data_IF_693172131844
#
_entry.id   IF_693172131844
#
_cell.length_a   1.000
_cell.length_b   1.000
_cell.length_c   1.000
_cell.angle_alpha   90.00
_cell.angle_beta   90.00
_cell.angle_gamma   90.00
#
_symmetry.space_group_name_H-M   'P 1'
#
loop_
_entity.id
_entity.type
_entity.pdbx_description
1 polymer ?
#
# COMPACT_ATOMS: atom_id res chain seq x y z
N UNK A 1 -21.98 -8.32 -3.35
CA UNK A 1 -21.37 -8.31 -2.40
C UNK A 1 -19.99 -8.06 -2.78
N UNK A 2 -19.33 -6.74 -2.46
CA UNK A 2 -18.12 -6.55 -2.64
C UNK A 2 -16.90 -7.43 -2.21
N UNK A 3 -16.21 -8.04 -2.72
CA UNK A 3 -15.25 -8.62 -1.59
C UNK A 3 -13.99 -7.68 -1.37
N UNK A 4 -13.57 -7.08 -0.63
CA UNK A 4 -12.24 -6.09 -0.34
C UNK A 4 -11.20 -6.69 -1.16
N UNK A 5 -10.67 -6.77 -2.05
CA UNK A 5 -9.40 -7.15 -2.42
C UNK A 5 -8.04 -6.48 -1.93
N UNK A 6 -7.03 -6.59 -1.38
CA UNK A 6 -5.99 -6.12 -1.03
C UNK A 6 -5.47 -6.03 -2.19
N UNK A 7 -5.50 -5.11 -3.00
CA UNK A 7 -4.38 -4.79 -4.36
C UNK A 7 -3.15 -4.44 -3.85
N UNK A 8 -2.06 -5.23 -4.23
CA UNK A 8 -0.80 -4.68 -3.90
C UNK A 8 0.05 -3.93 -5.21
N UNK A 9 0.23 -3.19 -5.75
CA UNK A 9 0.85 -2.56 -6.69
C UNK A 9 2.55 -2.62 -6.46
N UNK A 10 3.02 -3.53 -7.15
CA UNK A 10 4.45 -3.59 -7.22
C UNK A 10 4.95 -2.92 -8.66
N UNK A 11 5.93 -2.03 -8.65
CA UNK A 11 6.22 -1.18 -9.63
C UNK A 11 7.64 -2.09 -9.62
N UNK A 12 7.94 -2.98 -10.93
CA UNK A 12 9.20 -3.58 -11.24
C UNK A 12 9.51 -2.67 -12.50
N UNK A 13 10.53 -2.89 -13.03
CA UNK A 13 11.49 -2.20 -13.97
C UNK A 13 10.71 -2.03 -15.09
N UNK A 14 9.52 -2.98 -15.40
CA UNK A 14 9.06 -2.25 -17.33
C UNK A 14 7.65 -2.75 -16.66
N UNK A 15 6.76 -2.68 -15.90
CA UNK A 15 5.43 -2.74 -16.07
C UNK A 15 4.66 -2.88 -14.20
N UNK A 16 3.30 -1.79 -14.53
CA UNK A 16 2.55 -2.45 -13.39
C UNK A 16 1.83 -3.59 -12.87
N UNK A 17 2.41 -4.11 -12.39
CA UNK A 17 2.22 -5.62 -11.85
C UNK A 17 1.37 -5.82 -10.65
N UNK A 18 -0.27 -5.44 -10.67
CA UNK A 18 -1.23 -5.16 -9.56
C UNK A 18 -1.69 -7.18 -8.97
N UNK A 19 -0.80 -7.25 -7.72
CA UNK A 19 -0.64 -8.69 -7.16
C UNK A 19 -2.30 -8.54 -6.81
N UNK A 20 -3.31 -9.16 -6.50
CA UNK A 20 -3.93 -9.50 -6.16
C UNK A 20 -3.93 -10.49 -4.55
N UNK A 21 -4.11 -9.93 -3.13
CA UNK A 21 -3.59 -10.42 -2.35
C UNK A 21 -5.19 -10.87 -1.64
N UNK A 22 -5.02 -12.38 -1.92
CA UNK A 22 -6.61 -12.87 -1.45
C UNK A 22 -6.57 -13.00 0.10
N UNK A 23 -7.75 -12.07 0.40
CA UNK A 23 -8.21 -12.44 2.17
C UNK A 23 -9.00 -13.76 2.52
N UNK A 24 -8.29 -13.50 3.80
CA UNK A 24 -9.42 -14.63 4.09
C UNK A 24 -10.16 -14.23 5.32
N UNK A 25 -11.77 -14.44 5.18
CA UNK A 25 -12.20 -14.36 5.50
C UNK A 25 -12.68 -14.78 7.42
N UNK A 26 -12.63 -14.08 8.47
CA UNK A 26 -12.78 -14.75 9.62
C UNK A 26 -13.61 -14.09 10.64
N UNK A 27 -14.98 -14.58 10.87
CA UNK A 27 -15.50 -14.77 12.17
C UNK A 27 -15.46 -13.81 13.26
N UNK A 28 -15.58 -12.74 13.97
CA UNK A 28 -15.46 -12.20 14.79
C UNK A 28 -14.81 -13.17 16.33
N UNK A 29 -15.73 -13.87 16.72
CA UNK A 29 -15.91 -14.86 17.77
C UNK A 29 -14.36 -15.81 17.80
N UNK A 30 -14.44 -16.21 16.45
CA UNK A 30 -13.39 -16.91 16.20
C UNK A 30 -12.05 -16.48 16.50
N UNK A 31 -11.88 -15.35 15.94
CA UNK A 31 -10.85 -14.04 15.63
C UNK A 31 -10.37 -13.93 16.95
N UNK A 32 -11.06 -13.82 18.33
CA UNK A 32 -11.41 -13.71 19.69
C UNK A 32 -10.50 -15.08 20.25
N UNK A 33 -11.36 -16.10 20.09
CA UNK A 33 -10.92 -16.98 20.46
C UNK A 33 -9.58 -17.30 19.63
N UNK A 34 -9.22 -17.31 19.03
CA UNK A 34 -7.57 -18.00 18.01
C UNK A 34 -6.85 -16.55 17.88
N UNK A 35 -7.02 -16.08 18.35
CA UNK A 35 -5.74 -14.46 18.44
C UNK A 35 -4.36 -15.09 18.13
N UNK A 36 -3.90 -16.01 19.03
CA UNK A 36 -2.34 -16.19 19.25
C UNK A 36 -2.10 -17.19 17.52
N UNK A 37 -3.46 -17.77 16.92
CA UNK A 37 -3.26 -18.61 16.39
C UNK A 37 -3.19 -17.82 14.24
N UNK A 38 -3.82 -16.82 14.48
CA UNK A 38 -4.33 -15.88 13.62
C UNK A 38 -3.31 -14.67 13.79
N UNK A 39 -2.60 -14.16 14.45
CA UNK A 39 -1.54 -13.39 14.63
C UNK A 39 -0.28 -14.40 14.06
N UNK A 40 -0.40 -15.70 13.72
CA UNK A 40 0.87 -16.52 12.92
C UNK A 40 0.35 -16.99 11.63
N UNK A 41 -0.87 -16.96 11.16
CA UNK A 41 -1.53 -16.91 10.26
C UNK A 41 -1.21 -15.70 8.88
N UNK A 42 -1.58 -14.79 9.80
CA UNK A 42 -1.13 -13.01 9.09
C UNK A 42 -0.34 -12.96 8.68
N UNK A 43 0.78 -13.47 8.71
CA UNK A 43 2.56 -13.46 8.14
C UNK A 43 2.47 -13.99 6.83
N UNK A 44 1.54 -14.72 6.31
CA UNK A 44 1.28 -15.48 5.33
C UNK A 44 0.66 -14.92 4.26
N UNK A 45 -0.53 -14.40 5.11
CA UNK A 45 -1.83 -14.04 4.17
C UNK A 45 -3.18 -13.34 4.95
N UNK A 46 -3.25 -11.74 4.53
CA UNK A 46 -4.07 -11.11 5.20
C UNK A 46 -5.34 -12.16 5.89
N UNK A 47 -6.01 -11.51 6.80
CA UNK A 47 -7.55 -11.79 7.31
C UNK A 47 -8.35 -10.53 7.58
N UNK A 48 -9.43 -10.72 6.70
CA UNK A 48 -10.69 -10.23 7.02
C UNK A 48 -11.52 -10.20 8.32
N UNK A 49 -11.61 -9.36 9.10
CA UNK A 49 -12.67 -9.83 10.78
C UNK A 49 -14.25 -9.44 9.99
N UNK A 50 -15.28 -10.64 10.27
CA UNK A 50 -16.27 -10.25 9.97
C UNK A 50 -17.07 -10.44 10.76
N UNK A 51 -18.32 -9.72 10.91
CA UNK A 51 -19.50 -9.85 12.30
C UNK A 51 -20.97 -9.96 11.49
N UNK A 52 -21.20 -11.05 11.77
CA UNK A 52 -22.89 -10.90 11.20
C UNK A 52 -22.39 -10.75 9.55
N UNK A 53 -21.38 -11.09 9.04
CA UNK A 53 -21.24 -11.26 7.40
C UNK A 53 -20.94 -10.02 6.48
N UNK A 54 -20.52 -8.50 8.03
CA UNK A 54 -20.68 -7.43 7.45
C UNK A 54 -18.54 -7.32 8.10
N UNK A 55 -17.67 -7.10 7.24
CA UNK A 55 -16.73 -6.55 7.65
C UNK A 55 -16.34 -5.48 8.59
N UNK A 56 -15.38 -5.82 9.74
CA UNK A 56 -15.25 -4.75 10.78
C UNK A 56 -13.81 -4.51 10.18
N UNK A 57 -12.66 -5.46 10.76
CA UNK A 57 -11.62 -4.89 10.56
C UNK A 57 -10.91 -6.06 9.34
N UNK A 58 -9.21 -5.44 9.52
CA UNK A 58 -8.43 -6.00 8.73
C UNK A 58 -7.39 -6.56 10.02
N UNK A 59 -6.72 -8.16 9.42
CA UNK A 59 -5.47 -7.96 10.32
C UNK A 59 -3.83 -8.41 9.77
N UNK A 60 -3.02 -7.78 9.39
CA UNK A 60 -1.78 -8.01 8.70
C UNK A 60 -0.82 -8.29 9.11
N UNK A 61 0.54 -8.14 8.42
CA UNK A 61 1.75 -8.32 9.16
C UNK A 61 2.24 -6.96 9.55
N UNK A 62 2.82 -6.87 10.51
CA UNK A 62 3.73 -5.30 10.35
C UNK A 62 4.40 -5.34 9.29
N UNK A 63 5.26 -6.10 8.54
CA UNK A 63 6.03 -6.33 7.31
C UNK A 63 5.08 -6.02 6.48
N UNK A 64 3.73 -6.02 6.33
CA UNK A 64 2.95 -5.63 5.23
C UNK A 64 2.29 -4.29 5.35
N UNK A 65 2.07 -4.17 6.55
CA UNK A 65 1.62 -2.66 7.38
C UNK A 65 2.65 -1.78 6.59
N UNK A 66 3.66 -1.37 6.85
CA UNK A 66 5.01 -0.74 6.48
C UNK A 66 5.25 -0.93 4.92
N UNK A 67 5.15 -1.97 4.34
CA UNK A 67 4.93 -1.80 2.68
C UNK A 67 3.66 -1.06 2.17
N UNK A 68 2.78 -0.90 3.20
CA UNK A 68 1.28 -0.15 2.94
C UNK A 68 1.29 1.02 2.67
N UNK A 69 2.05 1.52 3.64
CA UNK A 69 3.03 2.82 4.38
C UNK A 69 3.65 3.64 2.96
N UNK A 70 4.77 2.66 2.87
CA UNK A 70 5.67 2.97 1.88
C UNK A 70 4.89 3.19 0.70
N UNK A 71 4.05 2.49 -0.04
CA UNK A 71 3.64 2.50 -0.96
C UNK A 71 2.57 3.34 -1.31
N UNK A 72 1.94 3.83 -0.23
CA UNK A 72 1.33 4.93 -0.19
C UNK A 72 1.77 6.25 -0.72
N UNK A 73 2.81 6.51 -0.49
CA UNK A 73 4.49 7.96 -0.10
C UNK A 73 4.66 7.96 -1.22
N UNK A 74 4.81 6.59 -1.80
CA UNK A 74 5.59 6.43 -3.74
C UNK A 74 3.78 6.84 -4.77
N UNK A 75 2.39 6.55 -4.26
CA UNK A 75 1.76 6.66 -5.10
C UNK A 75 1.57 8.56 -4.95
N UNK A 76 2.00 9.57 -3.79
CA UNK A 76 1.82 10.69 -3.98
C UNK A 76 2.71 11.42 -4.52
N UNK A 77 4.12 10.78 -4.25
CA UNK A 77 5.27 10.74 -5.38
C UNK A 77 4.99 11.10 -6.52
N UNK A 78 4.61 10.04 -7.14
CA UNK A 78 4.32 9.50 -8.48
C UNK A 78 2.91 10.65 -8.91
N UNK A 79 2.05 10.75 -8.22
CA UNK A 79 0.57 11.84 -8.60
C UNK A 79 1.49 13.37 -8.79
N UNK A 80 2.48 14.25 -7.29
CA UNK A 80 3.72 14.95 -7.94
C UNK A 80 4.20 15.26 -8.96
N UNK A 81 4.65 13.81 -9.65
CA UNK A 81 5.44 14.08 -10.46
C UNK A 81 5.14 13.89 -12.17
N UNK A 82 3.78 13.27 -11.67
CA UNK A 82 3.04 13.63 -13.14
C UNK A 82 2.36 15.15 -13.24
N UNK A 83 1.89 15.31 -12.61
CA UNK A 83 1.40 17.01 -12.13
C UNK A 83 2.36 17.92 -12.61
N UNK A 84 3.96 17.65 -12.32
CA UNK A 84 4.71 18.67 -12.30
C UNK A 84 5.41 18.73 -14.07
N UNK A 85 5.11 17.29 -14.74
CA UNK A 85 5.37 17.07 -16.30
C UNK A 85 4.30 17.96 -16.73
N UNK A 86 3.08 17.98 -16.11
CA UNK A 86 1.87 18.52 -17.06
C UNK A 86 1.83 19.91 -17.02
N UNK A 87 2.76 20.92 -15.80
CA UNK A 87 2.58 21.87 -15.89
C UNK A 87 3.76 22.70 -16.48
N UNK A 88 2.89 23.71 -17.83
CA UNK A 88 3.56 24.92 -18.31
C UNK A 88 4.57 25.52 -18.21
N UNK A 89 4.11 25.56 -16.86
CA UNK A 89 5.00 27.11 -16.14
C UNK A 89 6.54 26.71 -16.80
N UNK A 90 7.77 27.86 -16.32
CA UNK A 90 8.40 27.53 -16.65
C UNK A 90 9.85 26.73 -15.48
N UNK A 91 10.61 25.76 -16.23
CA UNK A 91 11.27 24.68 -15.69
C UNK A 91 12.56 25.37 -15.06
N UNK A 92 13.44 25.13 -14.03
CA UNK A 92 14.68 25.41 -14.18
C UNK A 92 15.52 24.64 -14.57
N UNK A 93 17.05 24.68 -15.23
CA UNK A 93 17.43 23.90 -15.81
C UNK A 93 18.75 22.93 -14.30
N UNK A 94 18.45 22.00 -14.49
CA UNK A 94 19.72 21.21 -13.06
C UNK A 94 20.84 21.68 -12.70
N UNK A 95 21.86 22.40 -13.72
CA UNK A 95 22.75 22.90 -13.28
C UNK A 95 22.55 24.00 -12.21
N UNK A 96 21.89 25.20 -13.07
CA UNK A 96 20.79 26.09 -12.26
C UNK A 96 20.54 26.30 -10.90
N UNK A 97 19.77 24.92 -10.25
CA UNK A 97 19.19 24.65 -9.01
C UNK A 97 20.62 24.04 -8.36
N UNK A 98 21.59 23.77 -9.06
CA UNK A 98 22.29 22.92 -8.10
C UNK A 98 23.57 24.23 -7.77
N UNK A 99 23.48 25.40 -8.34
CA UNK A 99 24.30 26.30 -8.75
C UNK A 99 23.81 27.20 -7.16
N UNK A 100 21.88 27.16 -7.18
CA UNK A 100 21.33 28.22 -6.14
C UNK A 100 21.72 27.31 -4.84
N UNK A 101 21.60 26.32 -4.98
CA UNK A 101 21.63 25.09 -3.47
C UNK A 101 22.87 24.78 -3.05
N UNK A 102 24.42 25.35 -3.38
CA UNK A 102 25.32 25.06 -3.45
C UNK A 102 25.70 23.99 -3.45
N UNK A 103 25.44 22.91 -4.28
CA UNK A 103 25.39 21.67 -4.44
C UNK A 103 27.08 21.60 -5.54
N UNK A 104 27.22 22.64 -5.97
CA UNK A 104 28.27 22.93 -6.65
C UNK A 104 28.85 24.01 -7.10
#
# INVERSE_FOLDING_TARGET
MARLLLVTFSCEDYGFFCTVVGMKDFPLEDAINRLPTLIRSVRKEPAMIIKHGVPQAILISIEQYEQFLEASEELEDIAAAEDALQDPGPTIPWRTLKQELRLL
#
